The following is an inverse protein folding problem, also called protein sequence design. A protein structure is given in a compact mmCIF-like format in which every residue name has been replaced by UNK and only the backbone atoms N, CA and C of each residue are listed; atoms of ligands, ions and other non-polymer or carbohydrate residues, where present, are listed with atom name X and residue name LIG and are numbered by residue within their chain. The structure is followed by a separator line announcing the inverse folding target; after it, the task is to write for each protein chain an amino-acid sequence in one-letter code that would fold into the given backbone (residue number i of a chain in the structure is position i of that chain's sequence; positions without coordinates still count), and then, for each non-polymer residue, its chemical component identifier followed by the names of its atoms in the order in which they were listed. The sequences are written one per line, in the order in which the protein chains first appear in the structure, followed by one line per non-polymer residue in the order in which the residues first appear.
data_IF_480276936022
#
_entry.id   IF_480276936022
#
_cell.length_a   1.000
_cell.length_b   1.000
_cell.length_c   1.000
_cell.angle_alpha   90.00
_cell.angle_beta   90.00
_cell.angle_gamma   90.00
#
_symmetry.space_group_name_H-M   'P 1'
#
loop_
_entity.id
_entity.type
_entity.pdbx_description
1 polymer ?
#
# COMPACT_ATOMS: atom_id res chain seq x y z
N UNK A 1 -12.59 -16.53 -33.58
CA UNK A 1 -12.82 -15.24 -33.39
C UNK A 1 -11.35 -15.05 -32.49
N UNK A 2 -10.43 -14.39 -32.84
CA UNK A 2 -9.08 -14.31 -32.10
C UNK A 2 -9.96 -13.21 -31.15
N UNK A 3 -9.76 -13.75 -29.80
CA UNK A 3 -9.47 -12.25 -28.71
C UNK A 3 -8.56 -12.10 -28.57
N UNK A 4 -8.00 -11.04 -29.54
CA UNK A 4 -6.79 -10.11 -29.13
C UNK A 4 -6.69 -8.78 -29.17
N UNK A 5 -7.89 -8.37 -28.37
CA UNK A 5 -7.86 -7.10 -28.42
C UNK A 5 -6.69 -6.76 -27.33
N UNK A 6 -5.71 -5.75 -28.29
CA UNK A 6 -4.73 -5.02 -27.22
C UNK A 6 -5.09 -3.60 -26.92
N UNK A 7 -5.24 -3.50 -26.03
CA UNK A 7 -5.59 -1.67 -25.21
C UNK A 7 -4.93 -0.73 -25.90
N UNK A 8 -5.60 -0.05 -26.58
CA UNK A 8 -4.85 1.40 -27.16
C UNK A 8 -4.78 2.23 -26.46
N UNK A 9 -3.88 3.11 -25.63
CA UNK A 9 -3.92 3.94 -24.25
C UNK A 9 -4.30 4.61 -25.08
N UNK A 10 -5.21 5.73 -25.24
CA UNK A 10 -5.86 7.34 -26.01
C UNK A 10 -4.21 8.14 -25.52
N UNK A 11 -4.28 9.07 -26.57
CA UNK A 11 -3.15 10.08 -26.47
C UNK A 11 -3.17 11.12 -24.88
N UNK A 12 -4.65 11.27 -24.92
CA UNK A 12 -5.12 12.28 -23.16
C UNK A 12 -4.61 11.84 -22.04
N UNK A 13 -4.95 9.84 -22.26
CA UNK A 13 -4.18 9.62 -20.76
C UNK A 13 -2.83 9.25 -20.57
N UNK A 14 -1.90 9.81 -21.53
CA UNK A 14 -0.50 10.05 -21.75
C UNK A 14 -0.22 11.55 -21.23
N UNK A 15 -0.97 12.40 -21.52
CA UNK A 15 -1.00 14.05 -21.03
C UNK A 15 -1.29 14.32 -19.76
N UNK A 16 -2.70 13.20 -19.45
CA UNK A 16 -3.00 13.70 -18.25
C UNK A 16 -2.14 13.08 -17.14
N UNK A 17 -1.13 11.81 -17.19
CA UNK A 17 -0.38 10.99 -16.47
C UNK A 17 1.14 12.03 -16.47
N UNK A 18 1.73 12.29 -17.71
CA UNK A 18 2.78 13.34 -17.71
C UNK A 18 2.57 14.61 -16.69
N UNK A 19 1.13 15.06 -17.10
CA UNK A 19 0.63 16.17 -16.01
C UNK A 19 0.58 16.08 -14.20
N UNK A 20 0.28 15.08 -14.44
CA UNK A 20 -0.10 14.84 -12.65
C UNK A 20 1.83 14.09 -12.03
N UNK A 21 2.51 14.10 -13.41
CA UNK A 21 3.96 13.54 -12.80
C UNK A 21 4.73 14.53 -12.59
N UNK A 22 4.57 15.56 -13.40
CA UNK A 22 4.90 16.93 -13.31
C UNK A 22 4.38 18.11 -11.88
N UNK A 23 3.00 17.65 -11.68
CA UNK A 23 2.51 18.42 -10.50
C UNK A 23 3.38 17.45 -9.15
N UNK A 24 3.24 16.12 -9.27
CA UNK A 24 4.00 15.62 -8.34
C UNK A 24 5.46 16.03 -8.29
N UNK A 25 6.11 16.16 -9.11
CA UNK A 25 7.57 16.50 -8.89
C UNK A 25 7.84 18.33 -8.72
N UNK A 26 7.03 18.87 -9.14
CA UNK A 26 6.70 20.37 -8.61
C UNK A 26 6.60 20.46 -7.13
N UNK A 27 5.58 19.69 -6.50
CA UNK A 27 5.14 19.68 -5.18
C UNK A 27 6.63 19.34 -4.52
N UNK A 28 7.03 18.15 -4.86
CA UNK A 28 8.30 17.64 -4.12
C UNK A 28 9.15 18.86 -4.25
N UNK A 29 9.85 19.18 -4.84
CA UNK A 29 10.36 20.48 -5.22
C UNK A 29 10.20 21.61 -4.00
N UNK A 30 9.19 22.09 -4.18
CA UNK A 30 8.30 23.06 -2.74
C UNK A 30 8.27 22.24 -2.26
N UNK A 31 8.11 21.69 -1.49
CA UNK A 31 8.46 20.46 -0.11
C UNK A 31 9.76 20.82 0.30
N UNK A 32 10.89 20.36 -0.51
CA UNK A 32 12.22 20.44 -0.71
C UNK A 32 12.60 22.14 0.28
N UNK A 33 12.09 22.63 -0.90
CA UNK A 33 12.25 23.81 -0.62
C UNK A 33 11.89 24.66 0.86
N UNK A 34 10.60 24.38 0.92
CA UNK A 34 9.69 25.21 2.35
C UNK A 34 10.39 24.35 3.40
N UNK A 35 10.42 23.28 3.33
CA UNK A 35 10.80 22.42 4.58
C UNK A 35 12.06 21.59 4.84
N UNK A 36 12.41 20.92 3.81
CA UNK A 36 13.50 19.41 3.63
C UNK A 36 15.23 20.70 3.82
N UNK A 37 14.71 21.76 3.27
CA UNK A 37 16.37 22.51 3.45
C UNK A 37 16.17 23.18 4.65
N UNK A 38 15.27 22.83 5.55
CA UNK A 38 15.64 23.67 6.88
C UNK A 38 16.24 23.22 7.93
N UNK A 39 16.59 23.52 8.70
CA UNK A 39 17.81 22.65 10.03
C UNK A 39 16.56 22.77 11.02
N UNK A 40 16.03 23.04 10.81
CA UNK A 40 14.98 22.22 11.76
C UNK A 40 14.57 21.50 11.97
N UNK A 41 14.15 20.20 12.75
CA UNK A 41 14.35 18.43 12.45
C UNK A 41 12.91 18.40 12.43
N UNK A 42 11.82 18.70 12.58
CA UNK A 42 10.53 18.70 12.46
C UNK A 42 10.18 19.38 10.45
N UNK A 43 10.58 19.98 10.04
CA UNK A 43 10.37 20.74 9.15
C UNK A 43 10.63 19.48 7.88
N UNK A 44 12.78 18.87 8.30
CA UNK A 44 12.91 17.72 7.48
C UNK A 44 12.04 16.58 7.45
N UNK A 45 11.71 16.62 9.04
CA UNK A 45 11.08 14.92 8.83
C UNK A 45 9.42 15.41 8.02
N UNK A 46 9.37 16.40 8.40
CA UNK A 46 7.99 16.45 7.07
C UNK A 46 8.40 16.03 5.66
N UNK A 47 9.12 16.71 5.16
CA UNK A 47 9.47 16.41 4.01
C UNK A 47 9.77 14.85 3.76
N UNK A 48 10.50 14.38 4.27
CA UNK A 48 10.72 13.12 4.49
C UNK A 48 9.55 12.08 4.76
N UNK A 49 8.69 12.55 5.82
CA UNK A 49 7.53 11.40 5.68
C UNK A 49 6.74 11.39 4.61
N UNK A 50 6.16 12.76 4.12
CA UNK A 50 5.43 12.57 2.43
C UNK A 50 5.85 11.88 1.49
N UNK A 51 7.00 12.06 1.13
CA UNK A 51 8.32 10.95 0.60
C UNK A 51 7.61 9.28 1.00
N UNK A 52 8.04 9.10 1.88
CA UNK A 52 7.80 7.85 2.48
C UNK A 52 6.25 7.04 2.61
N UNK A 53 5.36 8.03 2.97
CA UNK A 53 3.85 7.59 2.96
C UNK A 53 3.33 7.62 1.70
N UNK A 54 3.58 8.19 0.69
CA UNK A 54 2.97 8.02 -0.39
C UNK A 54 3.50 7.24 -1.37
N UNK A 55 5.23 7.28 -1.31
CA UNK A 55 6.01 5.92 -2.37
C UNK A 55 5.80 4.60 -1.18
N UNK A 56 5.72 4.05 0.13
CA UNK A 56 4.98 2.67 0.22
C UNK A 56 3.56 2.31 0.21
N UNK A 57 2.70 3.38 0.42
CA UNK A 57 1.19 3.81 0.09
C UNK A 57 0.95 2.92 -1.58
N UNK A 58 1.70 3.62 -2.65
CA UNK A 58 1.34 2.93 -3.77
C UNK A 58 1.75 2.38 -4.09
N UNK A 59 2.85 1.68 -3.64
CA UNK A 59 3.75 0.49 -3.78
C UNK A 59 3.27 -0.85 -2.72
N UNK A 60 2.79 -0.89 -2.06
CA UNK A 60 1.57 -2.10 -1.23
C UNK A 60 0.38 -1.76 -1.60
N UNK A 61 -0.15 -1.49 -2.64
CA UNK A 61 -1.41 -1.49 -3.42
C UNK A 61 -1.36 -1.99 -4.72
N UNK A 62 -0.36 -1.54 -5.47
CA UNK A 62 -0.25 -2.21 -6.81
C UNK A 62 0.40 -3.67 -6.12
N UNK A 63 1.38 -3.83 -5.69
CA UNK A 63 1.60 -5.50 -4.75
C UNK A 63 0.52 -5.93 -4.57
N UNK A 64 -0.26 -5.59 -3.86
CA UNK A 64 -1.76 -6.40 -3.20
C UNK A 64 -2.29 -7.14 -4.74
N UNK A 65 -1.73 -6.34 -5.74
CA UNK A 65 -2.67 -6.53 -7.02
C UNK A 65 -1.98 -8.72 -7.33
N UNK A 66 -0.71 -8.81 -7.48
CA UNK A 66 0.10 -9.99 -7.52
C UNK A 66 -0.53 -10.74 -6.33
N UNK A 67 -0.48 -10.36 -4.89
CA UNK A 67 -1.30 -11.03 -3.97
C UNK A 67 -2.58 -11.49 -4.44
N UNK A 68 -3.16 -10.74 -4.77
CA UNK A 68 -4.83 -11.29 -5.13
C UNK A 68 -4.51 -12.40 -6.35
N UNK A 69 -3.58 -12.35 -7.43
CA UNK A 69 -3.67 -13.55 -8.46
C UNK A 69 -2.62 -14.34 -7.70
N UNK A 70 -1.66 -14.62 -6.72
CA UNK A 70 -1.48 -16.10 -6.28
C UNK A 70 -2.48 -16.16 -5.19
N UNK A 71 -2.72 -15.89 -4.34
CA UNK A 71 -4.31 -16.14 -2.97
C UNK A 71 -5.38 -16.89 -4.21
N UNK A 72 -6.28 -16.28 -5.58
CA UNK A 72 -6.57 -17.09 -6.03
C UNK A 72 -6.35 -18.27 -6.70
N UNK A 73 -4.97 -18.25 -7.39
CA UNK A 73 -4.63 -19.03 -7.85
C UNK A 73 -4.19 -20.57 -7.13
N UNK A 74 -4.24 -19.93 -6.03
CA UNK A 74 -4.17 -21.32 -5.31
C UNK A 74 -4.95 -21.60 -4.45
N UNK A 75 -6.43 -20.87 -4.56
CA UNK A 75 -7.94 -21.25 -4.12
C UNK A 75 -8.66 -21.71 -5.05
N UNK A 76 -7.68 -22.20 -6.43
CA UNK A 76 -8.32 -22.81 -8.01
C UNK A 76 -9.85 -21.93 -8.51
N UNK A 77 -9.50 -20.67 -8.16
CA UNK A 77 -10.36 -19.68 -8.76
C UNK A 77 -10.43 -19.13 -9.90
N UNK A 78 -11.42 -19.69 -10.41
CA UNK A 78 -11.16 -19.52 -12.12
C UNK A 78 -11.79 -18.57 -12.78
N UNK A 79 -12.80 -17.76 -11.69
CA UNK A 79 -13.19 -16.63 -12.10
C UNK A 79 -12.50 -14.93 -12.04
N UNK A 80 -11.25 -14.90 -11.43
CA UNK A 80 -10.99 -13.94 -12.00
C UNK A 80 -9.87 -13.91 -13.10
N UNK A 81 -10.40 -15.07 -13.92
CA UNK A 81 -9.37 -15.44 -14.63
C UNK A 81 -9.45 -13.96 -16.53
N UNK A 82 -11.05 -14.00 -16.45
CA UNK A 82 -11.96 -13.04 -17.45
C UNK A 82 -11.19 -11.43 -17.33
N UNK A 83 -10.30 -10.94 -15.81
CA UNK A 83 -9.81 -9.70 -15.88
C UNK A 83 -8.43 -9.65 -14.98
N UNK A 84 -7.63 -11.25 -15.35
CA UNK A 84 -6.37 -11.75 -15.19
C UNK A 84 -5.43 -10.48 -15.46
N UNK A 85 -5.60 -9.82 -16.67
CA UNK A 85 -4.39 -9.52 -17.68
C UNK A 85 -4.64 -7.74 -16.68
N UNK A 86 -5.92 -7.45 -16.60
CA UNK A 86 -5.86 -6.17 -15.64
C UNK A 86 -5.35 -6.06 -14.27
N UNK A 87 -5.52 -7.44 -13.34
CA UNK A 87 -4.34 -7.13 -12.35
C UNK A 87 -2.98 -7.15 -12.32
N UNK A 88 -2.60 -8.41 -13.48
CA UNK A 88 -1.33 -8.45 -13.89
C UNK A 88 -0.73 -7.39 -14.56
N UNK A 89 -1.31 -6.48 -15.21
CA UNK A 89 -0.72 -4.71 -15.07
C UNK A 89 -0.35 -4.00 -14.31
N UNK A 90 -1.57 -4.09 -13.18
CA UNK A 90 -1.28 -3.27 -11.87
C UNK A 90 0.12 -4.03 -10.88
N UNK A 91 0.17 -4.83 -11.41
CA UNK A 91 1.31 -5.44 -10.91
C UNK A 91 2.74 -5.32 -11.75
N UNK A 92 2.45 -5.00 -12.35
CA UNK A 92 3.88 -4.38 -13.53
C UNK A 92 4.55 -3.15 -12.90
N UNK A 93 3.62 -2.72 -12.60
CA UNK A 93 4.24 -0.87 -11.44
C UNK A 93 5.24 -1.29 -10.67
N UNK A 94 5.26 -2.91 -9.55
CA UNK A 94 6.23 -2.67 -8.75
C UNK A 94 7.10 -2.55 -9.06
N UNK A 95 8.01 -3.05 -10.16
CA UNK A 95 9.55 -2.40 -10.01
C UNK A 95 9.71 -1.06 -9.89
N UNK A 96 8.85 -0.10 -10.94
CA UNK A 96 9.43 0.89 -10.38
C UNK A 96 9.25 1.59 -9.56
N UNK A 97 7.41 1.40 -8.99
CA UNK A 97 7.58 2.12 -7.90
C UNK A 97 8.33 1.49 -6.60
N UNK A 98 8.66 0.44 -6.59
CA UNK A 98 9.46 -0.58 -5.66
C UNK A 98 11.24 0.42 -5.69
N UNK A 99 11.54 0.37 -7.12
CA UNK A 99 12.79 1.26 -6.85
C UNK A 99 12.47 2.67 -6.41
N UNK A 100 11.76 3.43 -6.39
CA UNK A 100 11.31 5.03 -6.11
C UNK A 100 11.46 4.74 -4.72
N UNK A 101 10.52 4.04 -3.91
CA UNK A 101 10.40 3.75 -2.49
C UNK A 101 11.88 3.33 -1.95
N UNK A 102 12.22 2.06 -2.94
CA UNK A 102 13.63 1.72 -1.68
C UNK A 102 14.85 2.76 -1.82
N UNK A 103 14.60 3.34 -3.15
CA UNK A 103 15.90 4.77 -3.18
C UNK A 103 15.37 5.65 -1.54
N UNK A 104 14.04 5.94 -1.43
CA UNK A 104 13.87 7.49 -0.60
C UNK A 104 14.05 6.36 0.93
N UNK A 105 13.61 5.17 0.83
CA UNK A 105 13.94 4.06 2.36
C UNK A 105 15.40 4.24 2.20
N UNK A 106 16.34 4.12 1.73
CA UNK A 106 17.77 3.84 1.84
C UNK A 106 18.33 5.38 1.99
N UNK A 107 17.97 6.40 1.41
CA UNK A 107 18.24 8.07 1.66
C UNK A 107 17.72 8.30 3.05
N UNK A 108 16.57 8.37 3.47
CA UNK A 108 16.37 8.30 5.12
C UNK A 108 17.01 7.67 5.86
N UNK A 109 17.33 6.21 6.13
CA UNK A 109 18.09 5.62 6.67
C UNK A 109 19.29 5.70 7.03
N UNK A 110 19.88 6.15 5.61
CA UNK A 110 21.44 6.64 5.43
C UNK A 110 21.58 8.52 5.83
N UNK A 111 20.64 9.06 5.86
CA UNK A 111 20.50 10.31 6.66
C UNK A 111 21.77 10.84 7.33
N UNK A 112 22.15 11.88 7.17
CA UNK A 112 23.22 12.46 8.17
C UNK A 112 22.19 12.93 9.97
N UNK A 113 21.45 13.41 9.62
CA UNK A 113 20.21 13.82 10.67
C UNK A 113 19.57 13.25 11.06
N UNK A 114 19.35 11.96 11.05
CA UNK A 114 18.72 11.03 11.22
C UNK A 114 17.10 11.37 11.86
N UNK A 115 16.05 11.89 11.03
CA UNK A 115 15.29 12.86 11.00
C UNK A 115 14.05 11.93 11.42
N UNK A 116 13.94 10.75 10.80
CA UNK A 116 12.68 9.60 10.78
C UNK A 116 13.22 9.04 11.47
N UNK A 117 14.13 8.75 11.87
CA UNK A 117 14.66 6.75 12.02
C UNK A 117 15.92 7.08 12.99
N UNK A 118 15.57 7.41 14.36
CA UNK A 118 16.24 7.88 15.34
C UNK A 118 17.36 6.80 15.58
N UNK A 119 16.92 5.19 15.67
CA UNK A 119 17.81 4.38 15.70
C UNK A 119 19.01 3.85 14.87
N UNK A 120 18.88 4.75 13.88
CA UNK A 120 20.24 4.97 12.54
C UNK A 120 20.91 5.56 13.71
N UNK A 121 20.95 6.36 14.64
CA UNK A 121 21.98 7.20 15.62
C UNK A 121 22.74 6.36 16.46
N UNK A 122 23.78 5.82 16.18
CA UNK A 122 24.86 5.15 17.46
C UNK A 122 24.54 5.60 18.67
N UNK A 123 24.51 6.98 18.53
CA UNK A 123 24.36 8.04 20.12
C UNK A 123 23.59 7.63 20.65
N UNK A 124 21.89 7.36 19.94
CA UNK A 124 20.87 7.52 20.48
C UNK A 124 20.53 6.13 21.01
N UNK A 125 20.78 4.96 20.33
CA UNK A 125 20.92 3.66 20.14
C UNK A 125 21.53 2.85 21.39
N UNK A 126 23.27 3.36 22.17
CA UNK A 126 23.92 3.87 22.62
C UNK A 126 23.45 4.25 24.18
N UNK A 127 22.28 5.21 24.29
CA UNK A 127 21.74 5.81 25.31
C UNK A 127 20.58 4.93 26.01
N UNK A 128 19.92 4.71 25.01
CA UNK A 128 18.73 3.85 25.21
C UNK A 128 18.65 2.67 25.05
N UNK A 129 18.13 1.46 26.27
CA UNK A 129 18.55 0.23 26.46
C UNK A 129 17.63 -0.74 25.36
N UNK A 130 16.34 0.29 25.46
CA UNK A 130 15.19 -0.53 24.37
C UNK A 130 15.49 -0.51 23.18
N UNK A 131 16.72 0.37 22.15
CA UNK A 131 16.63 0.66 20.97
C UNK A 131 17.99 0.01 20.76
N UNK A 132 18.88 -0.36 21.79
CA UNK A 132 20.17 -1.27 22.46
C UNK A 132 19.58 -2.69 22.03
N UNK A 133 18.69 -3.41 22.86
CA UNK A 133 17.68 -4.66 22.18
C UNK A 133 17.10 -4.79 21.11
N UNK A 134 16.98 -3.48 20.17
CA UNK A 134 16.40 -4.10 19.23
C UNK A 134 16.74 -4.04 18.08
N UNK A 135 18.64 -3.75 18.40
CA UNK A 135 19.78 -3.59 17.70
C UNK A 135 19.94 -4.50 16.67
N UNK A 136 19.40 -6.12 17.06
CA UNK A 136 19.63 -6.88 16.58
C UNK A 136 18.77 -7.22 14.90
N UNK A 137 17.92 -6.32 15.32
CA UNK A 137 16.73 -5.97 14.10
C UNK A 137 16.47 -4.38 13.50
N UNK A 138 17.02 -3.49 14.06
CA UNK A 138 16.97 -2.43 13.95
C UNK A 138 17.94 -1.94 13.62
N UNK A 139 19.03 -2.24 12.15
CA UNK A 139 20.17 -1.82 12.40
C UNK A 139 20.44 -1.87 10.60
N UNK A 140 20.99 -0.36 10.02
CA UNK A 140 21.30 -0.03 8.65
C UNK A 140 21.75 -1.11 8.13
N UNK A 141 22.68 -2.19 8.43
CA UNK A 141 22.93 -2.68 7.13
C UNK A 141 21.19 -3.89 6.54
N UNK A 142 20.68 -4.60 7.75
CA UNK A 142 20.04 -5.52 8.15
C UNK A 142 18.54 -4.71 6.72
N UNK A 143 18.23 -3.33 7.42
CA UNK A 143 17.32 -2.37 6.74
C UNK A 143 17.52 -2.41 5.49
N UNK A 144 18.69 -1.96 5.34
CA UNK A 144 19.32 -1.86 3.80
C UNK A 144 18.96 -3.20 2.78
N UNK A 145 19.63 -4.57 3.45
CA UNK A 145 19.63 -5.77 2.67
C UNK A 145 18.52 -6.18 2.44
N UNK A 146 17.94 -5.84 3.52
CA UNK A 146 16.11 -6.53 3.60
C UNK A 146 15.12 -5.88 2.86
N UNK A 147 15.47 -4.47 2.67
CA UNK A 147 14.34 -3.69 1.58
C UNK A 147 15.08 -3.86 0.22
N UNK A 148 16.23 -3.89 -0.31
CA UNK A 148 16.54 -4.28 -1.28
C UNK A 148 15.83 -5.51 -1.69
N UNK A 149 16.40 -7.00 -0.81
CA UNK A 149 15.76 -7.93 -1.15
C UNK A 149 14.25 -8.31 -1.57
N UNK A 150 13.62 -7.37 -0.07
CA UNK A 150 12.24 -7.51 -0.61
C UNK A 150 11.51 -6.96 -2.23
N UNK A 151 12.06 -6.02 -2.74
CA UNK A 151 12.18 -4.75 -3.62
C UNK A 151 11.86 -6.15 -4.64
N UNK A 152 13.33 -6.44 -5.15
CA UNK A 152 14.11 -7.64 -5.66
C UNK A 152 12.84 -8.88 -6.06
N UNK A 153 12.67 -9.28 -5.17
CA UNK A 153 11.95 -10.89 -4.89
C UNK A 153 10.47 -10.40 -5.33
N UNK A 154 9.76 -9.39 -4.81
CA UNK A 154 8.09 -8.82 -5.25
C UNK A 154 8.10 -8.61 -6.91
N UNK A 155 9.50 -7.60 -7.05
CA UNK A 155 9.69 -7.71 -8.90
C UNK A 155 9.47 -9.34 -9.73
N UNK A 156 10.93 -9.84 -8.88
CA UNK A 156 11.13 -10.96 -9.96
C UNK A 156 10.65 -12.20 -10.02
N UNK A 157 9.73 -12.52 -8.97
CA UNK A 157 8.46 -13.31 -8.63
C UNK A 157 7.36 -12.45 -9.18
N UNK A 158 6.65 -11.78 -9.31
CA UNK A 158 5.68 -10.99 -10.33
C UNK A 158 5.86 -10.65 -11.60
N UNK A 159 7.36 -10.14 -11.59
CA UNK A 159 7.87 -10.55 -13.51
C UNK A 159 7.49 -12.15 -14.33
N UNK A 160 7.52 -13.06 -13.39
CA UNK A 160 7.99 -14.65 -13.64
C UNK A 160 6.77 -14.94 -14.23
N UNK A 161 5.69 -14.81 -13.13
CA UNK A 161 4.51 -15.22 -13.23
C UNK A 161 3.51 -14.10 -14.00
N UNK A 162 4.47 -13.11 -14.47
CA UNK A 162 3.24 -12.55 -15.60
C UNK A 162 3.86 -12.79 -17.33
N UNK A 163 5.41 -13.44 -17.54
CA UNK A 163 5.74 -13.71 -18.52
C UNK A 163 5.23 -15.24 -18.59
N UNK A 164 5.23 -15.99 -17.66
CA UNK A 164 4.58 -17.62 -18.06
C UNK A 164 2.55 -17.08 -18.20
N UNK A 165 2.41 -16.15 -17.71
CA UNK A 165 0.68 -16.26 -18.33
C UNK A 165 0.84 -15.28 -19.63
N UNK A 166 1.46 -14.47 -20.15
CA UNK A 166 2.09 -13.87 -21.33
C UNK A 166 2.35 -15.06 -22.60
N UNK A 167 3.06 -16.04 -21.75
CA UNK A 167 3.43 -16.99 -22.75
C UNK A 167 2.32 -17.61 -23.41
N UNK A 168 1.34 -17.78 -22.93
CA UNK A 168 0.21 -18.70 -23.33
C UNK A 168 -0.76 -17.76 -25.15
N UNK A 169 -0.40 -16.33 -24.80
CA UNK A 169 -0.87 -15.77 -26.11
C UNK A 169 0.06 -16.41 -27.14
N UNK A 170 1.41 -16.19 -27.43
CA UNK A 170 2.16 -16.15 -27.90
C UNK A 170 2.34 -18.00 -29.02
N UNK A 171 2.31 -18.89 -27.47
CA UNK A 171 1.72 -20.13 -27.92
C UNK A 171 0.58 -21.14 -27.14
N UNK A 172 -0.31 -20.86 -27.65
CA UNK A 172 -1.36 -21.77 -26.92
C UNK A 172 -1.19 -23.46 -26.37
N UNK A 173 -1.74 -24.06 -25.68
CA UNK A 173 -1.86 -24.99 -24.94
C UNK A 173 -2.11 -25.96 -26.05
N UNK A 174 -1.34 -26.49 -26.40
CA UNK A 174 -1.95 -27.86 -27.43
C UNK A 174 -2.13 -29.07 -26.94
N UNK A 175 -1.94 -29.97 -25.91
CA UNK A 175 -2.19 -30.50 -25.12
C UNK A 175 -3.24 -30.73 -23.72
N UNK A 176 -3.84 -31.53 -23.12
CA UNK A 176 -4.46 -32.04 -21.48
C UNK A 176 -2.78 -32.01 -20.24
N UNK A 177 -2.00 -32.58 -21.23
CA UNK A 177 -0.44 -32.68 -20.38
C UNK A 177 0.25 -31.07 -20.07
N UNK A 178 0.17 -30.27 -21.03
CA UNK A 178 0.71 -28.96 -20.93
C UNK A 178 -0.25 -28.43 -20.64
N UNK A 179 -1.37 -28.16 -20.74
CA UNK A 179 -2.38 -27.74 -18.87
C UNK A 179 -2.08 -27.65 -18.46
N UNK A 180 -2.13 -29.33 -17.65
CA UNK A 180 -1.73 -29.93 -15.80
C UNK A 180 -0.10 -28.92 -15.71
N UNK A 181 0.67 -28.95 -16.48
CA UNK A 181 2.38 -28.84 -16.32
C UNK A 181 1.77 -27.22 -16.40
N UNK A 182 1.15 -26.53 -16.84
CA UNK A 182 1.15 -25.20 -16.14
C UNK A 182 0.44 -24.54 -15.43
N UNK A 183 -0.69 -25.49 -15.04
CA UNK A 183 -1.49 -24.76 -14.06
C UNK A 183 -0.13 -25.49 -13.02
N UNK A 184 0.24 -26.79 -12.83
CA UNK A 184 0.87 -26.61 -11.84
C UNK A 184 1.89 -25.76 -11.58
N UNK A 185 2.65 -25.61 -12.26
CA UNK A 185 3.76 -23.85 -11.76
C UNK A 185 3.61 -23.25 -11.73
N UNK A 186 2.68 -22.76 -12.21
CA UNK A 186 1.69 -21.47 -12.22
C UNK A 186 1.09 -21.60 -10.31
N UNK A 187 0.82 -22.47 -9.91
CA UNK A 187 0.72 -23.00 -8.50
C UNK A 187 1.70 -22.90 -7.86
N UNK A 188 3.18 -23.35 -8.05
CA UNK A 188 3.86 -23.23 -7.59
C UNK A 188 4.89 -22.07 -7.08
N UNK A 189 4.89 -21.22 -8.14
CA UNK A 189 5.08 -19.72 -8.11
C UNK A 189 4.13 -18.54 -7.72
N UNK A 190 2.93 -19.24 -7.31
CA UNK A 190 1.70 -18.42 -6.42
C UNK A 190 1.89 -18.60 -4.90
N UNK A 191 2.31 -20.42 -4.96
CA UNK A 191 2.81 -20.48 -3.61
C UNK A 191 3.54 -19.94 -2.63
N UNK A 192 4.98 -19.44 -3.79
CA UNK A 192 6.34 -19.29 -3.29
C UNK A 192 6.12 -17.53 -3.07
N UNK A 193 5.39 -17.34 -3.78
CA UNK A 193 5.11 -15.37 -3.56
C UNK A 193 3.73 -15.32 -2.58
N UNK A 194 3.59 -15.86 -2.02
CA UNK A 194 2.21 -15.93 -1.05
C UNK A 194 3.31 -15.76 0.32
N UNK A 195 4.01 -17.04 0.32
CA UNK A 195 5.05 -16.96 1.02
C UNK A 195 6.29 -16.10 1.19
N UNK A 196 6.52 -15.15 0.45
CA UNK A 196 7.65 -14.31 0.33
C UNK A 196 6.86 -12.91 0.74
N UNK A 197 5.27 -12.94 0.15
CA UNK A 197 4.76 -11.90 0.78
C UNK A 197 4.45 -11.59 2.06
N UNK A 198 4.05 -13.10 2.84
CA UNK A 198 3.98 -12.89 4.61
C UNK A 198 5.15 -12.85 5.37
N UNK A 199 6.29 -13.11 4.89
CA UNK A 199 7.17 -12.92 5.61
C UNK A 199 7.82 -11.38 4.99
N UNK A 200 7.21 -10.96 4.31
CA UNK A 200 7.21 -9.33 3.78
C UNK A 200 6.23 -8.11 4.66
N UNK A 201 5.12 -8.36 3.54
CA UNK A 201 4.01 -7.37 4.13
C UNK A 201 3.49 -7.76 5.23
N UNK A 202 3.21 -8.90 5.21
CA UNK A 202 2.30 -9.52 6.54
C UNK A 202 3.33 -9.55 8.03
N UNK A 203 4.17 -9.21 8.08
CA UNK A 203 5.46 -9.24 9.19
C UNK A 203 6.50 -8.19 9.43
N UNK A 204 7.37 -8.51 8.41
CA UNK A 204 8.43 -7.93 8.66
C UNK A 204 8.94 -6.27 7.87
N UNK A 205 8.16 -5.93 7.17
CA UNK A 205 8.05 -4.67 5.92
C UNK A 205 7.48 -3.44 7.07
N UNK A 206 6.40 -3.73 7.38
CA UNK A 206 5.82 -2.63 8.42
C UNK A 206 6.34 -2.43 9.71
N UNK A 207 6.73 -3.25 10.09
CA UNK A 207 8.04 -3.19 11.41
C UNK A 207 9.16 -2.37 10.97
N UNK A 208 9.92 -2.55 9.87
CA UNK A 208 10.99 -1.75 9.37
C UNK A 208 10.49 -0.39 8.76
N UNK A 209 9.59 -0.21 8.03
CA UNK A 209 9.50 0.86 7.42
C UNK A 209 8.34 1.94 8.21
N UNK A 210 7.66 1.30 8.50
CA UNK A 210 6.32 2.27 9.56
C UNK A 210 6.35 2.33 11.12
N UNK A 211 6.54 1.14 11.58
CA UNK A 211 6.44 1.10 12.85
C UNK A 211 8.32 1.74 13.56
N UNK A 212 8.73 1.56 12.72
CA UNK A 212 10.20 1.91 12.98
C UNK A 212 10.53 3.41 13.17
N UNK A 213 9.62 4.11 13.27
CA UNK A 213 9.54 5.65 12.99
C UNK A 213 9.17 6.04 14.60
N UNK A 214 8.10 5.03 15.51
CA UNK A 214 8.02 4.80 16.74
C UNK A 214 8.67 4.23 17.56
N UNK A 215 9.99 3.59 17.27
CA UNK A 215 10.79 2.80 17.85
C UNK A 215 10.46 2.14 19.13
N UNK A 216 9.79 3.31 19.84
CA UNK A 216 9.84 2.07 21.44
C UNK A 216 8.55 1.55 21.34
N UNK A 217 7.30 2.13 20.66
CA UNK A 217 5.79 0.96 20.79
C UNK A 217 6.32 0.38 19.48
N UNK A 218 5.31 -0.87 19.96
CA UNK A 218 5.26 -2.11 18.49
C UNK A 218 3.91 -2.96 18.91
N UNK A 219 3.71 -3.25 18.19
CA UNK A 219 2.23 -4.29 17.58
C UNK A 219 2.84 -5.56 16.91
N UNK A 220 2.16 -6.82 17.08
CA UNK A 220 2.04 -7.77 16.08
C UNK A 220 0.92 -7.47 15.19
N UNK A 221 0.07 -7.17 15.91
CA UNK A 221 -1.01 -6.43 14.70
C UNK A 221 -1.16 -5.85 13.48
N UNK A 222 -0.53 -4.57 13.74
CA UNK A 222 0.24 -3.90 13.01
C UNK A 222 0.40 -4.23 11.65
N UNK A 223 1.03 -5.40 11.09
CA UNK A 223 1.74 -5.80 10.01
C UNK A 223 0.58 -6.10 9.51
N UNK A 224 -0.83 -6.87 10.00
CA UNK A 224 -2.06 -7.52 9.51
C UNK A 224 -2.83 -6.28 9.24
N UNK A 225 -2.78 -5.19 9.62
CA UNK A 225 -3.77 -4.00 9.66
C UNK A 225 -2.82 -3.18 8.30
N UNK A 226 -1.87 -2.85 8.49
CA UNK A 226 -1.06 -2.71 7.18
C UNK A 226 -1.36 -3.67 5.98
N UNK A 227 -1.38 -4.80 6.10
CA UNK A 227 -1.60 -5.24 4.71
C UNK A 227 -3.72 -5.37 4.25
N UNK A 228 -4.13 -5.68 5.46
CA UNK A 228 -5.64 -5.13 5.12
C UNK A 228 -5.84 -4.23 4.56
N UNK A 229 -5.37 -3.14 5.26
CA UNK A 229 -5.63 -1.50 4.48
C UNK A 229 -4.72 -1.52 2.96
N UNK A 230 -3.68 -2.27 2.41
CA UNK A 230 -3.30 -2.32 1.47
C UNK A 230 -4.01 -2.74 0.56
N UNK A 231 -4.59 -4.56 0.51
CA UNK A 231 -5.03 -4.62 0.53
C UNK A 231 -6.49 -4.22 -0.60
N UNK A 232 -7.34 -4.04 0.32
CA UNK A 232 -8.52 -3.45 0.50
C UNK A 232 -8.94 -2.34 -0.65
N UNK A 233 -7.56 -1.27 -0.77
CA UNK A 233 -7.40 0.02 -1.70
C UNK A 233 -6.76 -0.93 -2.91
N UNK A 234 -6.24 -2.04 -3.17
CA UNK A 234 -5.60 -2.75 -4.13
C UNK A 234 -7.05 -3.66 -4.90
N UNK A 235 -7.73 -4.41 -4.08
CA UNK A 235 -9.41 -4.69 -4.57
C UNK A 235 -10.23 -3.41 -5.22
N UNK A 236 -9.75 -2.46 -4.82
CA UNK A 236 -11.01 -1.02 -4.97
C UNK A 236 -10.04 -0.27 -6.22
N UNK A 237 -8.70 -0.28 -6.70
CA UNK A 237 -8.13 -0.43 -7.41
C UNK A 237 -8.54 -0.95 -8.73
N UNK A 238 -8.47 -2.37 -8.91
CA UNK A 238 -8.94 -3.98 -9.80
C UNK A 238 -10.19 -3.00 -9.97
N UNK A 239 -11.20 -3.19 -9.22
CA UNK A 239 -12.77 -2.69 -9.25
C UNK A 239 -12.53 -1.60 -10.57
N UNK A 240 -11.80 -0.18 -9.99
CA UNK A 240 -11.99 0.77 -11.28
C UNK A 240 -10.79 0.40 -12.58
N UNK A 241 -10.34 -0.41 -12.56
CA UNK A 241 -9.81 -0.76 -14.26
C UNK A 241 -10.52 -1.47 -14.56
N UNK A 242 -11.18 -2.43 -14.25
CA UNK A 242 -12.41 -3.19 -14.99
C UNK A 242 -13.44 -2.58 -15.38
N UNK A 243 -13.78 -1.55 -14.34
CA UNK A 243 -15.33 -0.76 -14.89
C UNK A 243 -14.88 0.08 -16.17
N UNK A 244 -13.52 1.02 -15.92
CA UNK A 244 -13.17 1.59 -17.23
C UNK A 244 -13.14 1.05 -18.08
N UNK A 245 -12.13 -0.03 -18.58
CA UNK A 245 -11.72 -1.12 -19.60
C UNK A 245 -13.41 -1.68 -19.83
N UNK A 246 -14.54 -2.24 -19.54
CA UNK A 246 -15.67 -2.78 -19.48
C UNK A 246 -16.39 -1.63 -19.70
N UNK A 247 -16.43 0.06 -19.57
CA UNK A 247 -17.03 0.96 -20.42
C UNK A 247 -16.74 1.12 -21.19
N UNK A 248 -14.65 1.03 -21.50
CA UNK A 248 -14.86 1.19 -23.00
C UNK A 248 -15.19 0.25 -24.04
N UNK A 249 -15.47 -0.90 -23.80
CA UNK A 249 -16.03 -1.94 -24.83
C UNK A 249 -15.14 -3.08 -24.88
N UNK A 250 -14.15 -3.38 -23.89
CA UNK A 250 -12.96 -4.47 -23.59
C UNK A 250 -13.31 -5.03 -22.75
N UNK A 251 -12.97 -6.44 -22.34
CA UNK A 251 -13.15 -7.49 -20.94
C UNK A 251 -14.60 -7.79 -21.10
N UNK A 252 -15.01 -8.59 -22.90
CA UNK A 252 -16.09 -9.04 -23.30
C UNK A 252 -16.50 -9.96 -22.47
N UNK A 253 -16.00 -10.93 -21.47
CA UNK A 253 -16.16 -12.17 -20.77
C UNK A 253 -16.25 -11.68 -19.49
N UNK A 254 -15.91 -10.74 -18.73
CA UNK A 254 -16.35 -9.58 -17.83
C UNK A 254 -17.91 -9.17 -17.43
N UNK A 255 -18.47 -9.70 -16.25
CA UNK A 255 -19.64 -9.36 -15.96
C UNK A 255 -20.42 -8.82 -14.78
N UNK A 256 -21.23 -8.33 -14.16
CA UNK A 256 -21.70 -7.70 -13.27
C UNK A 256 -21.39 -8.37 -11.93
N UNK A 257 -21.38 -9.92 -12.28
CA UNK A 257 -21.03 -10.91 -11.03
C UNK A 257 -19.24 -10.85 -10.94
N UNK A 258 -18.87 -10.60 -12.00
CA UNK A 258 -17.08 -10.51 -11.68
C UNK A 258 -16.89 -9.39 -10.35
N UNK A 259 -17.86 -8.54 -10.53
CA UNK A 259 -17.26 -6.97 -10.55
C UNK A 259 -17.91 -7.21 -8.99
N UNK A 260 -19.15 -7.85 -8.49
CA UNK A 260 -20.11 -7.94 -7.39
C UNK A 260 -18.75 -9.13 -6.48
N UNK A 261 -18.14 -9.82 -7.44
CA UNK A 261 -17.08 -10.53 -6.26
C UNK A 261 -15.70 -9.97 -5.84
N UNK A 262 -15.39 -9.00 -6.57
CA UNK A 262 -14.64 -7.88 -6.59
C UNK A 262 -15.02 -6.66 -5.07
N UNK A 263 -16.16 -6.41 -5.10
CA UNK A 263 -17.03 -5.83 -4.31
C UNK A 263 -16.83 -6.82 -3.02
N UNK A 264 -17.37 -8.06 -3.17
CA UNK A 264 -17.17 -8.80 -1.79
C UNK A 264 -15.67 -8.99 -0.99
N UNK A 265 -14.67 -8.97 -1.98
CA UNK A 265 -13.23 -8.49 -1.12
C UNK A 265 -13.07 -7.37 -0.36
N UNK A 266 -13.42 -5.75 -1.08
CA UNK A 266 -13.60 -4.65 -1.08
C UNK A 266 -14.69 -5.01 0.79
N UNK A 267 -15.82 -5.18 0.49
CA UNK A 267 -16.44 -5.00 1.67
C UNK A 267 -16.20 -5.73 3.19
N UNK A 268 -15.64 -7.22 2.87
CA UNK A 268 -14.99 -8.16 3.20
C UNK A 268 -13.74 -7.68 4.27
N UNK A 269 -12.64 -7.28 3.36
CA UNK A 269 -11.57 -6.88 4.07
C UNK A 269 -12.06 -5.39 4.82
N UNK A 270 -12.27 -4.63 4.34
CA UNK A 270 -12.88 -3.24 5.08
C UNK A 270 -13.46 -4.00 6.44
N UNK A 271 -14.29 -4.70 6.85
CA UNK A 271 -14.30 -5.26 7.80
C UNK A 271 -13.18 -5.65 8.84
N UNK A 272 -12.19 -6.60 8.02
CA UNK A 272 -11.46 -7.07 8.36
C UNK A 272 -10.37 -5.82 9.23
N UNK A 273 -9.94 -4.85 7.86
CA UNK A 273 -9.44 -3.86 8.27
C UNK A 273 -9.51 -3.47 9.52
N UNK A 274 -11.10 -3.46 9.79
CA UNK A 274 -11.79 -2.38 10.78
C UNK A 274 -11.95 -2.88 12.40
N UNK A 275 -11.89 -3.94 11.99
CA UNK A 275 -11.56 -5.48 12.96
C UNK A 275 -10.28 -4.99 14.03
N UNK A 276 -8.95 -5.04 12.83
CA UNK A 276 -7.41 -4.99 13.49
C UNK A 276 -7.45 -3.69 13.78
N UNK A 277 -7.93 -2.47 13.55
CA UNK A 277 -7.56 -1.42 14.11
C UNK A 277 -8.27 -0.92 15.00
N UNK A 278 -9.98 -1.60 15.48
CA UNK A 278 -10.32 -1.14 16.21
C UNK A 278 -10.57 -2.10 17.60
N UNK A 279 -9.82 -3.26 17.44
CA UNK A 279 -9.36 -4.24 18.74
C UNK A 279 -7.80 -3.74 19.05
N UNK A 280 -6.67 -2.99 18.29
CA UNK A 280 -5.55 -2.38 18.97
C UNK A 280 -6.10 -1.34 19.16
N UNK A 281 -7.11 -0.16 19.01
CA UNK A 281 -7.41 0.86 19.66
C UNK A 281 -8.19 0.62 20.86
N UNK A 282 -8.90 -0.14 20.60
CA UNK A 282 -9.73 -0.31 22.34
C UNK A 282 -8.85 -1.24 23.23
N UNK A 283 -7.91 -2.51 22.80
CA UNK A 283 -7.42 -2.74 24.01
C UNK A 283 -6.19 -1.71 24.69
N UNK A 284 -5.36 -0.84 23.98
CA UNK A 284 -5.00 -0.23 24.05
C UNK A 284 -5.53 1.44 24.98
N UNK A 285 -6.64 1.57 24.82
CA UNK A 285 -7.26 2.74 25.08
C UNK A 285 -7.61 1.65 26.80
N UNK A 286 -8.45 0.60 26.78
CA UNK A 286 -8.83 0.05 28.08
C UNK A 286 -7.43 -0.19 29.06
N UNK A 287 -6.58 -0.92 28.32
CA UNK A 287 -5.29 -1.05 29.48
C UNK A 287 -4.81 0.27 29.60
N UNK A 288 -4.97 1.27 29.38
CA UNK A 288 -4.17 2.73 29.38
C UNK A 288 -2.79 2.42 30.03
N UNK A 289 -1.89 1.97 29.45
CA UNK A 289 -0.45 1.42 29.55
C UNK A 289 0.25 2.90 29.08
N UNK A 290 0.64 3.66 29.97
CA UNK A 290 1.45 4.84 29.70
C UNK A 290 2.45 5.01 28.36
N UNK A 291 2.94 3.52 27.79
CA UNK A 291 4.12 2.85 26.42
C UNK A 291 3.47 2.44 25.78
N UNK A 292 1.89 2.29 25.72
CA UNK A 292 1.43 1.75 24.63
C UNK A 292 0.62 2.79 24.13
N UNK A 293 0.07 3.79 24.76
CA UNK A 293 -1.07 5.00 24.61
C UNK A 293 -0.06 6.10 23.48
N UNK A 294 1.03 5.99 23.80
CA UNK A 294 2.02 7.36 23.22
C UNK A 294 1.46 7.01 21.54
N UNK A 295 1.27 6.07 20.81
CA UNK A 295 1.27 5.73 19.61
C UNK A 295 -0.20 6.91 19.17
N UNK A 296 -1.06 6.28 19.86
CA UNK A 296 -2.72 6.47 19.63
C UNK A 296 -2.86 8.42 20.39
N UNK A 297 -2.46 8.75 20.95
CA UNK A 297 -2.57 9.94 21.80
C UNK A 297 -2.18 11.21 20.56
N UNK A 298 -1.45 11.30 19.78
CA UNK A 298 -1.41 12.07 19.20
C UNK A 298 -2.12 12.34 17.68
N UNK A 299 -2.61 10.66 17.62
CA UNK A 299 -2.91 10.44 16.47
C UNK A 299 -4.76 10.61 16.78
N UNK A 300 -5.41 9.80 18.31
CA UNK A 300 -6.82 10.09 18.61
C UNK A 300 -7.57 11.42 18.90
N UNK A 301 -5.72 12.48 19.68
CA UNK A 301 -6.51 13.46 20.46
C UNK A 301 -5.91 14.77 20.32
N UNK A 302 -4.71 14.80 19.32
CA UNK A 302 -4.28 15.96 18.67
C UNK A 302 -4.57 16.50 17.46
N UNK A 303 -3.88 17.51 16.61
CA UNK A 303 -4.45 17.90 15.23
C UNK A 303 -4.50 17.26 14.63
N UNK A 304 -4.33 15.57 14.18
CA UNK A 304 -4.60 14.26 13.83
C UNK A 304 -5.94 13.95 13.98
N UNK A 305 -6.83 14.20 14.95
CA UNK A 305 -7.83 13.46 15.64
C UNK A 305 -9.15 13.44 14.41
N UNK A 306 -9.20 14.85 13.82
CA UNK A 306 -10.34 14.65 12.66
C UNK A 306 -9.69 13.54 11.48
N UNK A 307 -8.54 13.42 10.94
CA UNK A 307 -8.26 12.34 10.04
C UNK A 307 -8.71 11.30 10.49
N UNK A 308 -8.15 10.81 11.67
CA UNK A 308 -8.27 9.55 12.77
C UNK A 308 -10.03 9.23 12.67
N UNK A 309 -10.93 9.86 12.44
CA UNK A 309 -11.92 9.79 12.76
C UNK A 309 -12.88 9.57 11.46
N UNK A 310 -12.43 10.60 10.15
CA UNK A 310 -12.61 10.73 8.97
C UNK A 310 -12.43 9.19 8.27
N UNK A 311 -10.74 8.57 8.49
CA UNK A 311 -10.66 7.55 7.51
C UNK A 311 -11.79 6.46 8.54
N UNK A 312 -11.76 6.46 9.51
CA UNK A 312 -12.88 5.42 9.71
C UNK A 312 -14.04 5.10 9.35
N UNK A 313 -14.76 6.97 9.40
CA UNK A 313 -16.10 6.54 8.59
C UNK A 313 -15.96 6.33 7.53
N UNK A 314 -14.84 6.48 6.84
CA UNK A 314 -14.72 6.28 5.02
C UNK A 314 -14.54 4.78 5.03
N UNK A 315 -13.62 4.06 5.22
CA UNK A 315 -13.34 2.61 5.46
C UNK A 315 -13.66 1.93 6.03
N UNK A 316 -14.82 2.27 7.19
CA UNK A 316 -15.75 1.10 7.79
C UNK A 316 -17.21 1.50 7.15
N UNK A 317 -17.72 2.72 7.92
CA UNK A 317 -18.94 2.86 7.87
C UNK A 317 -19.71 3.41 6.44
N UNK A 318 -18.67 3.88 5.83
CA UNK A 318 -19.33 3.89 4.02
C UNK A 318 -19.09 2.60 3.32
N UNK A 319 -18.55 1.51 3.41
CA UNK A 319 -18.69 0.28 2.94
C UNK A 319 -19.83 -0.26 3.56
N UNK A 320 -20.00 -0.60 4.87
CA UNK A 320 -21.25 -1.24 5.74
C UNK A 320 -22.61 -0.98 4.94
N UNK A 321 -22.59 0.12 4.84
CA UNK A 321 -23.58 1.27 4.72
C UNK A 321 -24.56 0.79 2.75
N UNK A 322 -23.06 1.17 1.97
CA UNK A 322 -23.54 1.29 0.66
C UNK A 322 -22.78 -0.46 0.20
N UNK A 323 -21.53 -0.89 0.48
CA UNK A 323 -21.58 -2.19 -0.13
C UNK A 323 -22.44 -3.71 0.05
N UNK A 324 -22.55 -3.24 1.62
CA UNK A 324 -23.96 -4.82 2.11
C UNK A 324 -24.77 -5.21 0.77
N UNK A 325 -25.54 -4.15 0.37
CA UNK A 325 -26.35 -4.46 -0.89
C UNK A 325 -26.02 -5.54 -1.78
N UNK A 326 -26.08 -6.67 -2.18
CA UNK A 326 -26.22 -7.11 -3.53
C UNK A 326 -26.12 -6.17 -5.07
N UNK A 327 -27.14 -5.35 -4.92
CA UNK A 327 -27.14 -4.39 -6.11
C UNK A 327 -26.22 -3.22 -6.29
N UNK A 328 -25.54 -2.80 -4.79
CA UNK A 328 -24.50 -1.43 -4.84
C UNK A 328 -23.14 -2.35 -5.84
N UNK A 329 -22.90 -3.31 -5.18
CA UNK A 329 -21.95 -4.10 -5.84
C UNK A 329 -21.72 -4.36 -7.10
N UNK A 330 -22.99 -4.65 -7.64
CA UNK A 330 -23.20 -5.03 -9.50
C UNK A 330 -23.33 -3.20 -10.43
N UNK A 331 -23.41 -2.36 -9.28
CA UNK A 331 -23.64 -1.08 -10.30
C UNK A 331 -21.90 -0.58 -10.16
N UNK A 332 -21.71 0.05 -11.44
CA UNK A 332 -20.41 0.42 -12.15
C UNK A 332 -20.16 2.06 -11.26
N UNK A 333 -21.27 2.83 -11.59
CA UNK A 333 -21.21 3.92 -11.11
C UNK A 333 -20.94 3.79 -9.14
N UNK A 334 -21.96 3.12 -8.30
CA UNK A 334 -21.91 3.06 -6.94
C UNK A 334 -19.92 2.35 -6.62
N UNK A 335 -20.26 1.50 -7.47
CA UNK A 335 -18.62 0.62 -7.36
C UNK A 335 -17.32 1.60 -7.57
N UNK A 336 -17.56 2.43 -8.52
CA UNK A 336 -16.37 3.39 -8.79
C UNK A 336 -16.52 4.53 -8.13
N UNK A 337 -17.32 5.61 -6.99
CA UNK A 337 -17.51 6.30 -6.03
C UNK A 337 -16.93 5.29 -5.11
N UNK A 338 -17.20 4.15 -4.76
CA UNK A 338 -16.73 3.06 -3.41
C UNK A 338 -15.30 2.61 -3.56
N UNK A 339 -14.96 2.85 -5.18
CA UNK A 339 -13.40 2.63 -5.17
C UNK A 339 -12.47 3.39 -5.42
N UNK A 340 -13.11 4.96 -5.61
CA UNK A 340 -12.37 6.18 -5.19
C UNK A 340 -12.51 6.67 -4.22
N UNK A 341 -13.80 6.12 -3.34
CA UNK A 341 -13.63 6.53 -1.84
C UNK A 341 -12.49 5.65 -0.87
N UNK A 342 -12.59 4.71 -0.83
CA UNK A 342 -11.37 3.61 -0.38
C UNK A 342 -10.31 3.53 -0.50
N UNK A 343 -9.86 4.18 -1.65
CA UNK A 343 -8.50 4.17 -2.05
C UNK A 343 -7.89 5.69 -0.99
N UNK A 344 -8.95 6.85 -1.39
CA UNK A 344 -8.66 7.60 -0.74
C UNK A 344 -8.81 7.63 1.21
N UNK A 345 -9.40 6.79 1.27
CA UNK A 345 -9.79 6.41 3.00
C UNK A 345 -8.08 5.74 3.26
N UNK A 346 -8.15 4.44 2.48
CA UNK A 346 -6.61 3.82 2.81
C UNK A 346 -5.39 5.05 2.73
N UNK A 347 -5.57 5.76 1.78
CA UNK A 347 -4.34 6.80 2.23
C UNK A 347 -4.26 7.76 3.02
N UNK A 348 -5.52 7.83 3.71
CA UNK A 348 -5.44 9.13 5.04
C UNK A 348 -4.89 7.99 5.89
N UNK A 349 -5.11 6.75 5.92
CA UNK A 349 -4.73 5.57 6.92
C UNK A 349 -3.55 5.53 6.54
N UNK A 350 -2.88 5.29 6.04
CA UNK A 350 -1.52 5.19 5.67
C UNK A 350 -0.89 6.74 6.03
N UNK A 351 -1.45 7.97 6.05
CA UNK A 351 -1.18 9.37 6.77
C UNK A 351 -0.98 9.42 7.97
N UNK A 352 -1.92 8.78 8.47
CA UNK A 352 -1.92 8.29 10.19
C UNK A 352 -0.73 7.67 10.39
N UNK A 353 -0.42 6.48 9.79
CA UNK A 353 0.95 5.20 10.50
C UNK A 353 2.01 6.29 10.12
N UNK A 354 2.53 7.84 9.65
CA UNK A 354 3.70 7.71 9.03
C UNK A 354 3.65 9.34 10.32
N UNK A 355 2.43 10.14 9.83
CA UNK A 355 3.04 11.54 10.52
C UNK A 355 2.87 11.57 11.83
N UNK A 356 1.85 11.60 12.70
CA UNK A 356 1.81 12.01 13.71
C UNK A 356 2.92 11.70 14.88
N UNK A 357 3.68 10.69 14.73
CA UNK A 357 5.21 10.02 15.46
C UNK A 357 6.00 11.27 15.39
N UNK A 358 6.58 11.18 14.07
CA UNK A 358 7.88 12.37 13.94
C UNK A 358 7.41 14.29 13.62
N UNK A 359 5.96 14.45 13.75
CA UNK A 359 5.34 15.31 14.00
C UNK A 359 5.49 15.98 15.55
N UNK A 360 4.96 15.10 16.26
CA UNK A 360 4.97 14.93 17.83
C UNK A 360 6.52 15.36 18.68
N UNK A 361 6.39 16.59 19.27
CA UNK A 361 7.92 17.04 20.14
C UNK A 361 7.41 16.19 21.44
N UNK A 362 8.58 14.77 21.45
CA UNK A 362 8.59 14.49 22.67
C UNK A 362 8.99 14.96 24.11
N UNK A 363 9.81 16.22 24.12
CA UNK A 363 9.59 17.14 25.05
C UNK A 363 8.55 17.34 25.54
N UNK A 364 7.75 18.54 24.51
CA UNK A 364 6.81 19.49 24.85
C UNK A 364 5.44 18.22 24.97
N UNK A 365 5.00 17.21 23.99
CA UNK A 365 4.04 16.88 23.90
C UNK A 365 3.27 17.48 22.60
N UNK A 366 3.48 18.57 22.10
CA UNK A 366 3.25 19.37 21.17
C UNK A 366 3.46 18.40 19.94
N UNK A 367 2.33 18.74 19.09
CA UNK A 367 2.24 18.11 17.73
C UNK A 367 1.46 19.02 16.67
N UNK A 368 2.24 18.56 15.74
CA UNK A 368 2.50 20.06 14.39
C UNK A 368 1.31 19.64 13.74
N UNK A 369 0.51 20.66 13.07
CA UNK A 369 -0.67 20.21 12.26
C UNK A 369 -0.58 20.23 11.18
N UNK A 370 -1.28 19.04 10.60
CA UNK A 370 -1.38 18.32 9.43
C UNK A 370 -1.16 19.11 8.16
N UNK A 371 -0.76 18.55 6.79
CA UNK A 371 -0.88 19.91 5.81
C UNK A 371 -0.81 18.67 4.66
N UNK A 372 -2.33 18.27 4.64
CA UNK A 372 -2.73 17.21 3.82
C UNK A 372 -2.88 17.56 2.25
N UNK A 373 -2.76 19.34 1.78
CA UNK A 373 -2.83 19.29 0.21
C UNK A 373 -1.46 19.16 -0.36
N UNK A 374 -0.65 19.66 0.85
CA UNK A 374 0.87 18.96 -0.25
C UNK A 374 1.04 17.73 -0.48
N UNK A 375 0.61 16.64 0.65
CA UNK A 375 0.95 15.50 0.40
C UNK A 375 -0.09 14.90 -0.13
N UNK A 376 -1.61 15.17 -0.85
CA UNK A 376 -2.05 14.94 -1.80
C UNK A 376 -1.63 15.31 -3.44
N UNK A 377 -0.80 16.51 -3.21
CA UNK A 377 -0.12 16.82 -4.44
C UNK A 377 1.00 16.19 -4.74
N UNK A 378 1.58 15.43 -3.72
CA UNK A 378 3.09 14.59 -3.65
C UNK A 378 2.69 13.34 -4.25
N UNK A 379 1.15 12.68 -3.63
CA UNK A 379 0.09 11.77 -4.06
C UNK A 379 -0.22 11.48 -5.86
N UNK A 380 -0.23 12.97 -6.13
CA UNK A 380 -0.74 12.73 -7.52
C UNK A 380 0.48 12.27 -8.72
N UNK A 381 1.42 13.25 -8.02
CA UNK A 381 3.06 12.22 -8.62
C UNK A 381 2.96 10.77 -9.09
N UNK A 382 2.49 9.87 -8.28
CA UNK A 382 2.53 8.56 -7.77
C UNK A 382 1.53 7.83 -8.91
N UNK A 383 0.39 8.70 -8.81
CA UNK A 383 -1.15 8.59 -9.60
C UNK A 383 -0.38 8.34 -11.35
N UNK A 384 0.44 9.50 -11.36
CA UNK A 384 0.88 9.62 -13.06
C UNK A 384 1.51 8.56 -13.05
N UNK A 385 2.59 7.85 -12.21
CA UNK A 385 3.24 6.87 -12.73
C UNK A 385 2.39 5.36 -13.15
#
# INVERSE_FOLDING_TARGET
MSIREKFIIPKRYNSIAIALMVIGLLAIIGLYVTHGAKKEVHEQARFWAALLHNSVYFLLVVNAAMFFISATTLAWGGWQMSFRRVTEAISACVPVIGTICGVILLLICFSPDHVLYHWTDSKVVAADEILKWKSGFLNKTFFAGWTIFTILAWSLLGWKMRKMSRSLDDKPLESKEAGKRYIWNNTVWAAIYIVVFALTVMSSIPWLWLISIDAHWYSTMYSWYTFASSFVAGMALIALFIIYLKNSGYLEYTNEEHLHDVGKFMFAFSIFWTYLWFSQYMLIWYSNQPEETTYFKPRAQGPYSGIFWLMFIINFIAPILILMRRGSKRNYATMTFMALLIIFGHWLDFYQMVFPGPMTDHATGETHVPMILYDFAVAMGFVGL
#
